data_IF_896981948411
#
_entry.id   IF_896981948411
#
_cell.length_a   1.000
_cell.length_b   1.000
_cell.length_c   1.000
_cell.angle_alpha   90.00
_cell.angle_beta   90.00
_cell.angle_gamma   90.00
#
_symmetry.space_group_name_H-M   'P 1'
#
loop_
_entity.id
_entity.type
_entity.pdbx_description
1 polymer ?
#
# COMPACT_ATOMS: atom_id res chain seq x y z
N UNK A 1 74.15 -63.87 -14.84
CA UNK A 1 72.98 -63.55 -15.59
C UNK A 1 73.40 -64.61 -16.91
N UNK A 2 72.89 -66.55 -16.83
CA UNK A 2 73.49 -67.27 -17.62
C UNK A 2 73.05 -66.79 -19.21
N UNK A 3 74.10 -67.10 -20.30
CA UNK A 3 74.53 -66.33 -21.51
C UNK A 3 73.68 -68.45 -22.21
N UNK A 4 72.85 -68.64 -22.19
CA UNK A 4 72.86 -70.14 -22.56
C UNK A 4 71.96 -69.80 -23.93
N UNK A 5 73.17 -69.31 -25.34
CA UNK A 5 72.79 -70.02 -26.31
C UNK A 5 72.70 -71.10 -26.45
N UNK A 6 71.84 -72.14 -27.15
CA UNK A 6 71.77 -73.40 -27.30
C UNK A 6 73.29 -73.89 -28.31
N UNK A 7 73.62 -74.55 -27.81
CA UNK A 7 75.25 -74.54 -29.18
C UNK A 7 74.63 -75.24 -30.42
N UNK A 8 73.62 -75.82 -30.81
CA UNK A 8 73.20 -75.99 -32.02
C UNK A 8 72.03 -75.42 -32.84
N UNK A 9 71.46 -74.65 -32.06
CA UNK A 9 70.76 -73.40 -33.10
C UNK A 9 71.40 -72.30 -33.15
N UNK A 10 71.83 -72.10 -34.08
CA UNK A 10 72.02 -70.81 -35.18
C UNK A 10 70.48 -69.79 -35.30
N UNK A 11 70.67 -68.46 -34.68
CA UNK A 11 69.80 -67.62 -34.64
C UNK A 11 70.27 -66.59 -36.15
N UNK A 12 69.36 -66.28 -37.29
CA UNK A 12 69.99 -66.00 -38.56
C UNK A 12 68.83 -64.80 -39.10
N UNK A 13 67.87 -64.68 -38.17
CA UNK A 13 67.00 -63.56 -38.02
C UNK A 13 66.91 -62.39 -37.19
N UNK A 14 67.73 -62.76 -35.57
CA UNK A 14 67.49 -61.53 -34.97
C UNK A 14 68.77 -60.53 -35.08
N UNK A 15 69.36 -61.02 -36.21
CA UNK A 15 70.78 -59.55 -36.37
C UNK A 15 69.94 -58.65 -37.41
N UNK A 16 68.85 -59.03 -37.82
CA UNK A 16 68.16 -58.24 -39.24
C UNK A 16 67.15 -57.45 -38.16
N UNK A 17 66.14 -57.66 -37.13
CA UNK A 17 65.03 -57.78 -36.31
C UNK A 17 65.48 -57.05 -35.02
N UNK A 18 67.07 -56.20 -34.93
CA UNK A 18 67.20 -55.75 -33.52
C UNK A 18 66.22 -54.91 -32.39
N UNK A 19 65.85 -53.80 -33.69
CA UNK A 19 64.63 -53.19 -32.54
C UNK A 19 63.35 -53.68 -32.30
N UNK A 20 63.10 -54.15 -33.16
CA UNK A 20 61.85 -55.39 -32.88
C UNK A 20 61.82 -56.14 -31.84
N UNK A 21 63.46 -56.95 -32.04
CA UNK A 21 63.38 -57.61 -30.88
C UNK A 21 63.51 -57.17 -29.38
N UNK A 22 63.85 -55.50 -29.75
CA UNK A 22 64.03 -54.65 -28.07
C UNK A 22 62.42 -54.30 -27.58
N UNK A 23 61.93 -54.36 -28.54
CA UNK A 23 60.34 -53.76 -28.59
C UNK A 23 59.77 -54.47 -28.03
N UNK A 24 59.93 -56.28 -28.38
CA UNK A 24 59.06 -57.15 -28.08
C UNK A 24 59.31 -57.66 -26.81
N UNK A 25 60.95 -57.61 -26.08
CA UNK A 25 61.37 -57.71 -24.90
C UNK A 25 60.93 -56.68 -23.86
N UNK A 26 60.57 -55.53 -24.22
CA UNK A 26 60.75 -54.53 -23.74
C UNK A 26 58.69 -54.30 -23.55
N UNK A 27 57.87 -54.80 -23.78
CA UNK A 27 56.58 -54.42 -23.94
C UNK A 27 56.01 -55.89 -23.71
N UNK A 28 56.31 -56.99 -24.02
CA UNK A 28 55.36 -58.42 -23.71
C UNK A 28 56.98 -59.14 -22.76
N UNK A 29 57.88 -58.96 -22.05
CA UNK A 29 58.85 -60.08 -21.65
C UNK A 29 59.06 -60.97 -22.21
N UNK A 30 58.73 -61.26 -23.69
CA UNK A 30 59.14 -62.10 -24.50
C UNK A 30 60.60 -61.36 -24.77
N UNK A 31 61.92 -62.66 -24.95
CA UNK A 31 62.80 -63.06 -24.94
C UNK A 31 63.43 -64.38 -26.49
N UNK A 32 64.00 -63.78 -27.22
CA UNK A 32 64.69 -65.45 -27.95
C UNK A 32 65.45 -66.59 -27.35
N UNK A 33 65.56 -66.08 -25.78
CA UNK A 33 66.18 -67.17 -25.05
C UNK A 33 65.03 -67.71 -24.68
N UNK A 34 63.82 -67.16 -24.23
CA UNK A 34 63.29 -68.20 -23.63
C UNK A 34 62.16 -69.02 -25.04
N UNK A 35 62.05 -68.34 -26.17
CA UNK A 35 61.62 -69.18 -27.27
C UNK A 35 62.57 -70.03 -27.75
N UNK A 36 63.96 -70.32 -27.27
CA UNK A 36 64.60 -70.89 -28.21
C UNK A 36 64.49 -72.44 -26.94
N UNK A 37 64.11 -71.68 -25.77
CA UNK A 37 64.60 -72.67 -24.61
C UNK A 37 63.56 -73.76 -24.29
N UNK A 38 62.17 -73.53 -24.67
CA UNK A 38 60.98 -73.39 -24.77
C UNK A 38 60.51 -75.01 -26.20
N UNK A 39 61.35 -73.94 -27.17
CA UNK A 39 61.48 -74.94 -28.45
C UNK A 39 62.37 -76.25 -28.26
N UNK A 40 63.50 -76.13 -27.46
CA UNK A 40 64.38 -77.12 -26.90
C UNK A 40 63.80 -78.24 -25.86
N UNK A 41 62.09 -77.78 -25.38
CA UNK A 41 61.61 -79.17 -24.66
C UNK A 41 62.42 -78.25 -23.01
N UNK A 42 62.50 -77.47 -22.81
CA UNK A 42 63.08 -76.92 -21.35
C UNK A 42 61.37 -76.27 -20.90
N UNK A 43 61.34 -77.25 -19.46
CA UNK A 43 59.78 -77.24 -19.09
C UNK A 43 59.62 -76.21 -18.46
N UNK A 44 60.34 -75.57 -18.14
CA UNK A 44 59.92 -74.26 -17.10
C UNK A 44 60.19 -73.10 -18.02
N UNK A 45 60.26 -73.15 -19.46
CA UNK A 45 60.31 -72.24 -20.57
C UNK A 45 59.16 -72.16 -21.02
N UNK A 46 58.60 -74.18 -21.48
CA UNK A 46 56.97 -74.40 -21.59
C UNK A 46 56.41 -73.64 -20.92
N UNK A 47 56.55 -74.03 -19.46
CA UNK A 47 55.02 -73.57 -18.50
C UNK A 47 54.79 -71.72 -18.80
N UNK A 48 56.26 -71.42 -18.99
CA UNK A 48 56.03 -69.67 -18.58
C UNK A 48 55.77 -69.20 -20.10
N UNK A 49 55.52 -69.47 -21.01
CA UNK A 49 54.84 -69.41 -22.39
C UNK A 49 53.61 -69.84 -22.26
N UNK A 50 52.59 -71.48 -21.63
CA UNK A 50 51.67 -71.51 -21.24
C UNK A 50 50.89 -70.36 -20.48
N UNK A 51 51.44 -69.92 -19.62
CA UNK A 51 50.98 -68.81 -18.25
C UNK A 51 50.89 -67.57 -18.77
N UNK A 52 51.54 -67.48 -19.82
CA UNK A 52 51.81 -66.29 -20.45
C UNK A 52 50.07 -66.03 -21.60
N UNK A 53 50.14 -66.87 -22.44
CA UNK A 53 49.02 -67.27 -23.14
C UNK A 53 47.45 -67.18 -22.67
N UNK A 54 47.67 -68.27 -20.84
CA UNK A 54 46.51 -68.11 -20.73
C UNK A 54 46.18 -66.73 -19.38
N UNK A 55 46.88 -66.11 -19.80
CA UNK A 55 46.84 -64.73 -19.01
C UNK A 55 46.30 -63.94 -20.24
N UNK A 56 47.21 -64.04 -20.97
CA UNK A 56 46.39 -62.86 -22.25
C UNK A 56 45.13 -63.44 -23.54
N UNK A 57 44.60 -64.99 -23.28
CA UNK A 57 43.42 -64.84 -23.33
C UNK A 57 42.19 -64.40 -22.39
N UNK A 58 42.76 -64.92 -20.85
CA UNK A 58 42.17 -63.90 -19.83
C UNK A 58 41.65 -62.82 -20.25
N UNK A 59 42.52 -62.14 -20.18
CA UNK A 59 42.75 -60.44 -20.01
C UNK A 59 42.19 -59.98 -21.58
N UNK A 60 41.87 -61.02 -22.65
CA UNK A 60 41.63 -60.59 -24.02
C UNK A 60 39.30 -60.59 -23.81
N UNK A 61 39.53 -61.64 -23.28
CA UNK A 61 38.16 -61.85 -22.56
C UNK A 61 37.55 -60.67 -21.83
N UNK A 62 37.87 -60.82 -20.37
CA UNK A 62 37.81 -59.90 -19.34
C UNK A 62 37.68 -58.67 -19.35
N UNK A 63 39.11 -57.97 -20.19
CA UNK A 63 39.41 -56.65 -19.88
C UNK A 63 38.11 -56.04 -20.51
N UNK A 64 37.94 -56.13 -22.48
CA UNK A 64 36.81 -55.38 -22.56
C UNK A 64 35.25 -55.69 -21.39
N UNK A 65 35.04 -56.35 -20.87
CA UNK A 65 33.76 -56.27 -20.34
C UNK A 65 33.93 -55.49 -18.71
N UNK A 66 35.67 -55.89 -18.22
CA UNK A 66 35.98 -54.89 -17.09
C UNK A 66 35.86 -53.10 -17.36
N UNK A 67 36.60 -52.81 -18.75
CA UNK A 67 36.23 -51.64 -19.52
C UNK A 67 34.91 -50.86 -19.99
N UNK A 68 34.36 -51.71 -19.96
CA UNK A 68 32.54 -51.28 -20.35
C UNK A 68 31.77 -50.92 -18.53
N UNK A 69 31.87 -51.86 -17.96
CA UNK A 69 31.35 -51.45 -16.58
C UNK A 69 32.21 -50.64 -16.25
N UNK A 70 32.65 -50.07 -16.03
CA UNK A 70 33.43 -49.30 -15.72
C UNK A 70 33.47 -47.53 -15.86
N UNK A 71 33.37 -47.91 -17.78
CA UNK A 71 32.43 -46.48 -18.33
C UNK A 71 31.04 -46.27 -18.12
N UNK A 72 30.42 -47.25 -18.08
CA UNK A 72 28.95 -47.44 -17.96
C UNK A 72 28.47 -47.08 -16.49
N UNK A 73 29.84 -47.05 -15.19
CA UNK A 73 29.41 -47.28 -13.97
C UNK A 73 29.90 -45.18 -13.82
N UNK A 74 31.00 -44.94 -14.54
CA UNK A 74 31.46 -43.53 -14.29
C UNK A 74 29.90 -42.50 -15.12
N UNK A 75 29.43 -43.28 -16.58
CA UNK A 75 28.68 -42.47 -17.01
C UNK A 75 27.36 -41.83 -16.23
N UNK A 76 27.04 -43.70 -15.94
CA UNK A 76 26.05 -43.05 -14.83
C UNK A 76 25.92 -42.93 -13.68
N UNK A 77 26.85 -42.47 -13.08
CA UNK A 77 27.40 -41.49 -12.11
C UNK A 77 27.10 -39.93 -12.41
N UNK A 78 27.80 -39.74 -13.50
CA UNK A 78 27.75 -38.45 -14.28
C UNK A 78 26.73 -38.03 -14.59
N UNK A 79 25.54 -38.84 -15.00
CA UNK A 79 23.91 -38.58 -15.20
C UNK A 79 23.24 -38.48 -14.37
N UNK A 80 23.45 -39.49 -13.40
CA UNK A 80 22.85 -38.92 -11.83
C UNK A 80 23.19 -37.52 -11.28
N UNK A 81 24.22 -36.79 -11.37
CA UNK A 81 24.79 -36.02 -10.41
C UNK A 81 24.49 -34.70 -11.26
N UNK A 82 24.25 -34.85 -13.15
CA UNK A 82 23.99 -33.82 -13.46
C UNK A 82 22.84 -33.53 -13.83
N UNK A 83 21.97 -34.78 -13.59
CA UNK A 83 20.04 -34.97 -13.34
C UNK A 83 19.92 -33.88 -12.01
N UNK A 84 20.93 -34.65 -10.96
CA UNK A 84 20.47 -33.93 -9.76
C UNK A 84 20.12 -32.44 -9.77
N UNK A 85 21.72 -31.73 -9.69
CA UNK A 85 21.85 -30.73 -10.16
C UNK A 85 20.89 -29.58 -11.09
N UNK A 86 20.47 -29.96 -12.17
CA UNK A 86 18.90 -29.75 -12.62
C UNK A 86 17.74 -29.66 -12.26
N UNK A 87 17.59 -30.73 -11.21
CA UNK A 87 16.48 -30.67 -10.83
C UNK A 87 16.41 -29.74 -9.16
N UNK A 88 17.31 -29.52 -8.50
CA UNK A 88 18.12 -28.43 -7.53
C UNK A 88 18.13 -27.27 -7.98
N UNK A 89 18.30 -26.87 -9.40
CA UNK A 89 18.39 -25.34 -9.85
C UNK A 89 17.02 -25.38 -10.15
N UNK A 90 16.18 -26.19 -11.20
CA UNK A 90 15.05 -25.73 -11.31
C UNK A 90 14.32 -25.67 -10.24
N UNK A 91 14.19 -26.76 -9.41
CA UNK A 91 13.68 -26.05 -7.94
C UNK A 91 13.79 -24.83 -7.03
N UNK A 92 15.48 -24.64 -7.39
CA UNK A 92 15.73 -22.98 -6.52
C UNK A 92 15.04 -22.37 -7.09
N UNK A 93 14.95 -22.08 -8.38
CA UNK A 93 14.53 -20.74 -9.33
C UNK A 93 12.71 -20.67 -8.86
N UNK A 94 12.39 -21.99 -8.93
CA UNK A 94 10.32 -22.11 -8.43
C UNK A 94 10.39 -21.75 -7.60
N UNK A 95 10.94 -22.37 -6.57
CA UNK A 95 10.57 -21.60 -5.06
C UNK A 95 10.98 -20.03 -5.17
N UNK A 96 12.16 -19.80 -5.37
CA UNK A 96 11.91 -18.25 -5.25
C UNK A 96 11.32 -17.27 -5.87
N UNK A 97 10.27 -18.16 -7.30
CA UNK A 97 9.47 -17.18 -7.57
C UNK A 97 8.07 -17.54 -7.34
N UNK A 98 7.72 -18.83 -6.72
CA UNK A 98 7.10 -18.56 -5.76
C UNK A 98 6.55 -17.68 -4.16
N UNK A 99 7.95 -17.51 -3.66
CA UNK A 99 8.25 -16.24 -2.03
C UNK A 99 7.86 -15.09 -3.32
N UNK A 100 8.94 -14.91 -4.09
CA UNK A 100 8.27 -13.74 -4.92
C UNK A 100 6.66 -13.09 -5.31
N UNK A 101 6.03 -14.06 -5.66
CA UNK A 101 4.65 -13.77 -5.76
C UNK A 101 4.07 -13.97 -4.43
N UNK A 102 4.29 -14.71 -3.28
CA UNK A 102 3.86 -14.60 -2.24
C UNK A 102 4.30 -12.93 -1.65
N UNK A 103 5.33 -12.48 -1.52
CA UNK A 103 6.16 -11.32 -1.07
C UNK A 103 4.83 -10.55 -1.65
N UNK A 104 4.59 -10.35 -3.29
CA UNK A 104 4.08 -9.22 -3.80
C UNK A 104 2.23 -8.98 -3.31
N UNK A 105 1.93 -10.64 -3.19
CA UNK A 105 0.78 -10.34 -3.02
C UNK A 105 0.24 -10.22 -1.60
N UNK A 106 1.25 -10.40 -0.50
CA UNK A 106 1.12 -9.75 0.80
C UNK A 106 1.42 -7.90 0.82
N UNK A 107 2.18 -7.87 0.09
CA UNK A 107 2.30 -5.87 -0.14
C UNK A 107 1.62 -5.60 -0.68
N UNK A 108 0.65 -6.40 -1.60
CA UNK A 108 -0.74 -6.05 -1.80
C UNK A 108 -2.14 -5.95 -1.51
N UNK A 109 -1.94 -6.95 -0.43
CA UNK A 109 -2.57 -6.85 0.49
C UNK A 109 -2.56 -5.44 1.70
N UNK A 110 -1.17 -5.72 2.32
CA UNK A 110 -1.02 -4.25 2.94
C UNK A 110 -1.53 -3.34 2.66
N UNK A 111 -1.14 -2.88 0.90
CA UNK A 111 -1.32 -1.52 0.75
C UNK A 111 -3.08 -1.43 0.16
N UNK A 112 -3.87 -2.64 0.12
CA UNK A 112 -5.20 -2.41 0.64
C UNK A 112 -5.68 -2.34 2.10
N UNK A 113 -5.44 -2.77 2.64
CA UNK A 113 -6.00 -2.70 3.87
C UNK A 113 -5.38 -1.00 4.53
N UNK A 114 -4.55 -0.88 4.23
CA UNK A 114 -3.80 0.87 4.49
C UNK A 114 -4.35 1.90 3.81
N UNK A 115 -5.19 1.70 2.15
CA UNK A 115 -6.23 2.18 1.80
C UNK A 115 -7.59 2.25 2.38
N UNK A 116 -8.20 1.13 2.67
CA UNK A 116 -9.04 0.96 3.45
C UNK A 116 -9.16 1.98 4.73
N UNK A 117 -8.29 1.66 5.39
CA UNK A 117 -8.20 2.92 6.83
C UNK A 117 -7.98 4.23 6.00
N UNK A 118 -7.40 4.60 5.16
CA UNK A 118 -7.24 6.14 4.96
C UNK A 118 -8.73 6.56 4.80
N UNK A 119 -9.82 5.48 3.75
CA UNK A 119 -11.15 5.83 3.58
C UNK A 119 -11.69 6.03 4.85
N UNK A 120 -11.54 5.25 6.07
CA UNK A 120 -12.35 5.35 6.72
C UNK A 120 -12.06 6.83 7.10
N UNK A 121 -11.00 6.85 7.90
CA UNK A 121 -10.54 8.16 8.18
C UNK A 121 -10.70 9.59 7.58
N UNK A 122 -11.11 9.43 6.34
CA UNK A 122 -11.37 10.31 5.28
C UNK A 122 -12.41 10.95 6.17
N UNK A 123 -13.82 9.59 5.12
CA UNK A 123 -15.82 9.61 5.96
C UNK A 123 -15.47 10.09 6.87
N UNK A 124 -15.05 9.47 8.81
CA UNK A 124 -14.89 9.97 9.64
C UNK A 124 -14.75 11.74 9.39
N UNK A 125 -13.89 12.34 8.88
CA UNK A 125 -13.38 13.42 9.17
C UNK A 125 -14.18 14.86 8.15
N UNK A 126 -14.87 13.91 7.28
CA UNK A 126 -15.91 14.19 5.92
C UNK A 126 -16.87 14.36 6.71
N UNK A 127 -17.68 13.76 7.69
CA UNK A 127 -18.80 13.27 8.51
C UNK A 127 -18.76 14.60 9.58
N UNK A 128 -18.14 14.71 10.21
CA UNK A 128 -17.42 15.46 11.37
C UNK A 128 -17.66 17.05 10.56
N UNK A 129 -16.84 17.15 9.57
CA UNK A 129 -17.15 18.64 8.62
C UNK A 129 -18.43 18.96 8.52
N UNK A 130 -19.15 17.80 7.85
CA UNK A 130 -20.63 18.69 7.71
C UNK A 130 -21.21 18.63 8.90
N UNK A 131 -20.92 17.93 10.18
CA UNK A 131 -21.53 18.07 11.49
C UNK A 131 -21.36 19.55 11.78
N UNK A 132 -20.13 20.05 11.71
CA UNK A 132 -19.46 21.29 12.23
C UNK A 132 -20.32 22.18 11.11
N UNK A 133 -20.27 22.06 10.15
CA UNK A 133 -21.54 22.83 9.02
C UNK A 133 -22.73 22.99 9.73
N UNK A 134 -23.34 21.80 9.74
CA UNK A 134 -24.80 22.09 10.10
C UNK A 134 -25.03 22.95 11.58
N UNK A 135 -23.87 22.48 12.69
CA UNK A 135 -24.22 23.76 13.41
C UNK A 135 -24.05 24.97 13.31
N UNK A 136 -22.91 25.42 12.64
CA UNK A 136 -22.56 26.38 12.24
C UNK A 136 -24.19 27.48 11.91
N UNK A 137 -24.91 26.56 10.91
CA UNK A 137 -25.99 26.46 10.58
C UNK A 137 -27.10 27.31 11.16
N UNK A 138 -26.69 26.65 11.92
CA UNK A 138 -28.20 26.02 13.14
C UNK A 138 -27.53 27.39 14.18
N UNK A 139 -26.56 27.88 14.82
CA UNK A 139 -25.88 28.65 15.34
C UNK A 139 -26.83 29.99 14.90
N UNK A 140 -26.50 30.66 13.64
CA UNK A 140 -27.18 31.12 12.34
C UNK A 140 -28.19 31.55 12.47
N UNK A 141 -28.87 30.84 12.23
CA UNK A 141 -30.51 30.44 12.38
C UNK A 141 -31.00 31.46 13.79
N UNK A 142 -30.59 30.68 14.56
CA UNK A 142 -30.87 31.02 16.59
C UNK A 142 -30.78 32.12 16.34
N UNK A 143 -29.67 32.50 16.23
CA UNK A 143 -29.00 34.50 16.26
C UNK A 143 -30.00 35.25 15.63
N UNK A 144 -30.37 34.71 14.43
CA UNK A 144 -31.21 35.60 13.42
C UNK A 144 -32.53 35.40 14.06
N UNK A 145 -33.11 34.24 14.72
CA UNK A 145 -34.50 34.21 14.97
C UNK A 145 -34.28 34.85 16.32
N UNK A 146 -33.75 34.88 17.26
CA UNK A 146 -33.34 35.91 18.38
C UNK A 146 -33.05 37.54 18.02
N UNK A 147 -32.34 37.79 16.78
CA UNK A 147 -32.58 39.25 16.73
C UNK A 147 -33.75 39.70 16.19
N UNK A 148 -34.89 39.08 15.29
CA UNK A 148 -35.78 39.30 14.59
C UNK A 148 -37.00 39.00 15.62
N UNK A 149 -36.97 38.55 16.77
CA UNK A 149 -37.66 38.55 17.86
C UNK A 149 -37.83 39.36 18.83
N UNK A 150 -36.57 40.21 18.80
CA UNK A 150 -36.13 41.29 19.66
C UNK A 150 -36.62 42.55 18.72
N UNK A 151 -36.43 42.28 17.82
CA UNK A 151 -36.72 43.53 16.81
C UNK A 151 -38.29 43.83 16.76
N UNK A 152 -38.81 42.38 16.57
CA UNK A 152 -40.55 42.88 16.88
C UNK A 152 -40.82 42.97 18.62
N UNK A 153 -40.03 42.92 19.44
CA UNK A 153 -40.77 43.06 20.74
C UNK A 153 -40.68 44.92 20.84
N UNK A 154 -39.08 45.33 20.16
CA UNK A 154 -39.32 46.71 20.60
C UNK A 154 -40.04 47.10 19.67
N UNK A 155 -40.81 46.86 18.53
CA UNK A 155 -41.67 47.25 17.67
C UNK A 155 -42.67 47.51 18.10
N UNK A 156 -42.84 46.39 18.68
CA UNK A 156 -44.56 46.20 19.61
C UNK A 156 -44.46 47.26 20.58
N UNK A 157 -43.62 46.99 21.37
CA UNK A 157 -43.23 48.08 22.95
C UNK A 157 -43.78 49.87 21.86
N UNK A 158 -42.86 50.29 21.01
CA UNK A 158 -42.62 51.28 20.27
C UNK A 158 -44.34 51.52 19.15
N UNK A 159 -45.01 50.60 19.56
CA UNK A 159 -45.91 50.65 18.37
C UNK A 159 -47.59 50.69 20.16
N UNK A 160 -47.25 50.40 21.01
CA UNK A 160 -48.17 50.37 21.99
C UNK A 160 -47.80 51.98 22.90
N UNK A 161 -46.62 52.01 22.87
CA UNK A 161 -46.41 53.74 22.89
C UNK A 161 -47.41 54.94 22.08
N UNK A 162 -47.17 54.25 20.86
CA UNK A 162 -47.21 55.32 20.15
C UNK A 162 -48.87 55.47 20.03
N UNK A 163 -49.90 54.64 20.37
CA UNK A 163 -51.36 54.28 20.42
C UNK A 163 -51.82 54.88 22.41
N UNK A 164 -50.64 54.67 23.18
CA UNK A 164 -50.96 55.43 24.28
C UNK A 164 -50.85 56.62 24.01
N UNK A 165 -50.06 57.22 23.72
CA UNK A 165 -49.56 58.85 23.01
C UNK A 165 -50.55 59.34 21.89
N UNK A 166 -51.42 58.35 21.60
CA UNK A 166 -52.32 59.51 20.10
C UNK A 166 -52.90 60.08 20.81
N UNK A 167 -54.47 59.82 22.00
CA UNK A 167 -55.06 60.54 22.40
C UNK A 167 -54.40 61.91 23.21
N UNK A 168 -53.04 61.95 23.44
CA UNK A 168 -52.14 63.31 24.01
C UNK A 168 -51.96 64.18 23.15
N UNK A 169 -51.61 63.51 22.11
CA UNK A 169 -51.15 64.24 21.23
C UNK A 169 -52.05 64.67 20.21
N UNK A 170 -53.62 64.15 20.25
CA UNK A 170 -54.72 64.66 19.41
C UNK A 170 -55.14 65.75 20.20
N UNK A 171 -55.21 65.69 21.97
CA UNK A 171 -55.41 66.96 22.97
C UNK A 171 -54.95 68.24 22.73
N UNK A 172 -53.30 67.85 22.74
CA UNK A 172 -52.27 69.25 22.58
C UNK A 172 -52.61 69.70 20.72
N UNK A 173 -53.07 69.46 19.83
CA UNK A 173 -53.52 69.59 18.91
C UNK A 173 -54.55 70.10 19.06
N UNK A 174 -55.78 69.76 19.81
CA UNK A 174 -57.30 70.31 19.97
C UNK A 174 -56.98 71.63 20.60
N UNK A 175 -56.22 71.30 21.79
CA UNK A 175 -55.98 72.72 22.08
C UNK A 175 -55.20 74.03 21.83
N UNK A 176 -54.24 73.88 20.83
CA UNK A 176 -53.93 74.39 20.09
C UNK A 176 -54.77 75.05 19.17
N UNK A 177 -55.54 74.22 18.16
CA UNK A 177 -56.65 74.54 17.72
C UNK A 177 -57.38 75.83 18.01
N UNK A 178 -57.61 75.27 19.34
CA UNK A 178 -58.60 76.23 20.37
C UNK A 178 -58.12 77.29 20.72
N UNK A 179 -56.83 77.09 21.10
CA UNK A 179 -56.25 78.24 21.07
C UNK A 179 -56.25 79.75 19.94
N UNK A 180 -55.72 78.90 19.31
CA UNK A 180 -55.66 80.10 17.61
C UNK A 180 -57.39 80.67 17.32
N UNK A 181 -58.19 79.48 17.60
CA UNK A 181 -59.36 80.01 17.28
C UNK A 181 -59.56 80.96 18.27
N UNK A 182 -59.99 81.15 19.09
CA UNK A 182 -59.93 81.94 20.12
C UNK A 182 -59.20 83.28 20.17
N UNK A 183 -57.90 83.10 19.58
CA UNK A 183 -57.12 84.75 19.81
C UNK A 183 -57.64 85.15 17.75
N UNK A 184 -58.07 84.23 17.16
CA UNK A 184 -58.58 84.76 15.81
C UNK A 184 -60.10 85.41 15.83
N UNK A 185 -60.88 84.65 16.82
CA UNK A 185 -62.58 85.58 17.60
C UNK A 185 -62.01 86.79 18.16
N UNK A 186 -61.03 86.94 18.96
CA UNK A 186 -60.80 88.27 19.97
C UNK A 186 -60.22 89.15 18.56
N UNK A 187 -59.24 88.68 17.65
CA UNK A 187 -59.07 90.10 16.64
C UNK A 187 -60.09 90.25 15.65
N UNK A 188 -60.76 89.30 15.51
CA UNK A 188 -62.15 89.94 14.56
C UNK A 188 -63.35 90.57 15.22
N UNK A 189 -63.72 90.19 16.84
CA UNK A 189 -65.12 91.03 17.34
C UNK A 189 -64.68 91.53 18.29
N UNK A 190 -63.10 92.13 18.90
CA UNK A 190 -63.18 93.06 19.56
C UNK A 190 -63.41 92.84 21.18
N UNK A 191 -64.04 93.94 21.99
CA UNK A 191 -64.87 93.94 22.78
C UNK A 191 -65.64 93.35 23.47
N UNK A 192 -66.51 92.85 21.90
CA UNK A 192 -67.54 91.91 21.55
C UNK A 192 -67.67 90.68 22.18
N UNK A 193 -66.53 89.69 21.98
CA UNK A 193 -66.43 88.28 21.70
C UNK A 193 -66.26 87.37 23.18
N UNK A 194 -67.17 86.53 22.65
CA UNK A 194 -67.59 85.81 23.69
C UNK A 194 -66.65 84.42 23.50
N UNK A 195 -65.84 84.56 24.23
CA UNK A 195 -64.51 83.04 23.92
C UNK A 195 -65.22 82.09 24.74
N UNK A 196 -66.49 81.63 24.85
CA UNK A 196 -67.30 80.44 25.33
C UNK A 196 -67.44 80.38 24.33
N UNK A 197 -68.00 80.60 23.40
CA UNK A 197 -69.38 79.57 22.26
C UNK A 197 -67.98 78.72 21.43
N UNK A 198 -66.53 78.58 21.77
CA UNK A 198 -66.09 78.37 20.73
C UNK A 198 -65.90 76.70 21.34
N UNK A 199 -66.19 75.90 20.54
CA UNK A 199 -66.40 74.01 21.00
C UNK A 199 -65.37 73.53 21.34
N UNK A 200 -64.82 73.37 22.52
CA UNK A 200 -63.80 72.50 23.32
C UNK A 200 -63.88 71.04 23.15
N UNK A 201 -62.57 70.21 22.36
CA UNK A 201 -62.71 69.08 22.32
C UNK A 201 -62.00 68.29 23.38
N UNK A 202 -62.68 67.34 23.93
CA UNK A 202 -61.95 66.84 25.16
C UNK A 202 -61.60 65.03 24.58
N UNK A 203 -60.16 64.76 24.13
CA UNK A 203 -59.55 63.33 23.56
C UNK A 203 -59.40 62.41 24.60
N UNK A 204 -58.79 62.91 25.95
CA UNK A 204 -58.73 62.52 27.17
C UNK A 204 -59.89 62.48 28.44
N UNK A 205 -60.66 61.55 28.06
CA UNK A 205 -61.73 60.98 29.28
C UNK A 205 -61.69 60.32 30.36
N UNK A 206 -60.56 59.75 30.79
CA UNK A 206 -59.72 58.65 31.44
C UNK A 206 -59.45 58.95 33.02
N UNK A 207 -60.16 59.47 33.91
CA UNK A 207 -60.06 59.93 35.14
C UNK A 207 -58.53 59.82 35.42
N UNK A 208 -57.69 58.42 35.79
CA UNK A 208 -56.57 58.53 36.31
C UNK A 208 -55.60 59.28 35.43
N UNK A 209 -55.49 59.35 33.84
CA UNK A 209 -54.56 60.06 33.06
C UNK A 209 -54.88 61.11 33.48
N UNK A 210 -56.20 62.09 33.63
CA UNK A 210 -56.36 63.26 34.11
C UNK A 210 -55.56 63.87 35.43
N UNK A 211 -55.62 62.72 36.60
CA UNK A 211 -54.38 62.92 37.37
C UNK A 211 -52.95 63.46 37.47
N UNK A 212 -52.67 62.42 36.52
CA UNK A 212 -50.96 62.08 36.36
C UNK A 212 -50.69 63.66 35.25
N UNK A 213 -51.74 64.22 34.63
CA UNK A 213 -51.33 65.16 34.15
C UNK A 213 -50.84 66.81 34.92
N UNK A 214 -52.08 66.76 35.63
CA UNK A 214 -52.12 67.67 36.49
C UNK A 214 -50.74 67.75 37.66
N UNK A 215 -50.41 66.55 38.39
CA UNK A 215 -49.10 66.30 39.13
C UNK A 215 -47.78 66.82 38.07
N UNK A 216 -47.72 66.46 37.00
CA UNK A 216 -46.81 66.22 36.16
C UNK A 216 -46.41 68.01 35.50
N UNK A 217 -47.92 68.34 35.62
CA UNK A 217 -47.54 70.04 35.18
C UNK A 217 -47.55 70.66 36.35
N UNK A 218 -47.17 70.36 37.36
CA UNK A 218 -46.73 71.03 38.67
C UNK A 218 -45.02 70.86 38.67
N UNK A 219 -44.47 70.14 38.30
CA UNK A 219 -42.97 69.74 38.33
C UNK A 219 -42.26 70.05 36.88
N UNK A 220 -42.79 70.96 36.11
CA UNK A 220 -42.52 71.50 34.65
C UNK A 220 -42.56 73.03 34.83
#
# INVERSE_FOLDING_TARGET
MSKTTSRYVKDHVSSFGKQVKKATAKHFAINNALIVKAALGDEKACKQISDMGQVGERLSLAMPVIQQNALNYIEGIKEYNTALAAIYKAGGDSSLAIDKVGTDLSLANTKYQNKLEEYKTKLFADLRAEEERHNDVMDVIELKAWVDAHVREVDAIAGQESISNAPYLKQLQADRELSKQRMLHWLQHGSESDASLIPEKHYITNPIKRFWREVRGIFN
#
